data_IF_133117039061
#
_entry.id   IF_133117039061
#
_cell.length_a   1.000
_cell.length_b   1.000
_cell.length_c   1.000
_cell.angle_alpha   90.00
_cell.angle_beta   90.00
_cell.angle_gamma   90.00
#
_symmetry.space_group_name_H-M   'P 1'
#
loop_
_entity.id
_entity.type
_entity.pdbx_description
1 polymer ?
#
# COMPACT_ATOMS: atom_id res chain seq x y z
N UNK A 1 -8.07 -8.51 7.54
CA UNK A 1 -6.85 -8.41 7.00
C UNK A 1 -5.66 -8.56 8.02
N UNK A 2 -5.03 -10.05 8.17
CA UNK A 2 -3.70 -10.61 9.27
C UNK A 2 -2.48 -10.11 8.50
N UNK A 3 -1.79 -9.26 8.84
CA UNK A 3 -0.56 -8.73 8.49
C UNK A 3 0.73 -8.62 9.33
N UNK A 4 1.78 -8.79 9.02
CA UNK A 4 3.17 -8.86 10.22
C UNK A 4 3.23 -7.20 10.22
N UNK A 5 2.93 -6.73 11.61
CA UNK A 5 2.89 -5.70 11.92
C UNK A 5 4.00 -5.11 12.88
N UNK A 6 4.83 -3.81 12.83
CA UNK A 6 5.55 -3.50 13.76
C UNK A 6 5.16 -2.25 14.89
N UNK A 7 4.63 -3.07 15.90
CA UNK A 7 4.54 -2.07 16.99
C UNK A 7 5.83 -1.59 17.97
N UNK A 8 5.24 -0.34 18.46
CA UNK A 8 6.65 0.46 19.16
C UNK A 8 5.58 0.61 20.39
N UNK A 9 6.42 0.71 21.78
CA UNK A 9 5.51 1.58 22.68
C UNK A 9 5.27 2.97 22.48
N UNK A 10 4.18 3.44 23.09
CA UNK A 10 4.02 4.78 22.76
C UNK A 10 5.36 5.60 23.31
N UNK A 11 5.69 5.23 24.68
CA UNK A 11 6.71 5.81 25.70
C UNK A 11 8.11 6.21 25.14
N UNK A 12 8.34 4.51 24.18
CA UNK A 12 10.08 4.27 23.49
C UNK A 12 9.71 5.32 22.24
N UNK A 13 8.65 5.26 21.61
CA UNK A 13 8.89 6.15 20.33
C UNK A 13 8.20 7.78 20.73
N UNK A 14 7.94 8.44 22.17
CA UNK A 14 8.47 9.27 21.75
C UNK A 14 9.77 9.78 23.05
N UNK A 15 10.33 8.76 23.56
CA UNK A 15 11.86 8.94 23.70
C UNK A 15 12.74 9.36 22.54
N UNK A 16 12.21 8.62 21.33
CA UNK A 16 12.81 8.32 20.35
C UNK A 16 13.02 9.50 19.24
N UNK A 17 11.48 9.91 19.82
CA UNK A 17 11.28 11.30 18.93
C UNK A 17 11.66 12.27 19.11
N UNK A 18 11.79 12.62 20.97
CA UNK A 18 13.24 13.44 21.04
C UNK A 18 14.57 13.43 20.85
N UNK A 19 15.20 12.15 20.57
CA UNK A 19 16.43 12.36 20.90
C UNK A 19 16.66 12.30 19.08
N UNK A 20 15.73 12.08 18.12
CA UNK A 20 15.94 12.79 17.05
C UNK A 20 15.55 14.23 16.81
N UNK A 21 15.31 14.91 17.39
CA UNK A 21 14.93 16.21 17.74
C UNK A 21 15.49 17.03 17.98
N UNK A 22 16.63 16.32 18.84
CA UNK A 22 17.84 16.84 19.54
C UNK A 22 19.00 17.24 18.45
N UNK A 23 18.87 16.40 17.42
CA UNK A 23 19.51 16.61 16.52
C UNK A 23 20.41 17.74 15.39
N UNK A 24 21.09 18.76 15.67
CA UNK A 24 21.16 20.04 15.35
C UNK A 24 21.88 19.77 13.75
N UNK A 25 21.29 21.25 12.78
CA UNK A 25 21.17 20.84 11.75
C UNK A 25 22.60 20.65 10.75
N UNK A 26 23.82 20.56 11.38
CA UNK A 26 25.05 19.90 11.13
C UNK A 26 24.78 18.56 10.93
N UNK A 27 24.03 17.64 11.58
CA UNK A 27 24.20 15.86 12.49
C UNK A 27 22.76 15.37 11.56
N UNK A 28 22.19 16.58 11.15
CA UNK A 28 20.88 15.94 10.71
C UNK A 28 20.37 15.69 9.35
N UNK A 29 20.46 14.14 8.59
CA UNK A 29 20.35 13.76 7.46
C UNK A 29 18.69 13.92 7.57
N UNK A 30 18.65 13.62 5.95
CA UNK A 30 16.99 13.52 5.69
C UNK A 30 16.37 12.31 5.96
N UNK A 31 17.17 11.12 6.75
CA UNK A 31 16.78 9.86 7.57
C UNK A 31 16.35 9.83 8.62
N UNK A 32 17.00 11.37 9.07
CA UNK A 32 16.71 11.31 10.82
C UNK A 32 15.35 12.24 10.79
N UNK A 33 14.91 13.36 9.73
CA UNK A 33 13.97 13.81 9.86
C UNK A 33 12.93 13.31 9.40
N UNK A 34 12.95 11.84 8.31
CA UNK A 34 11.62 10.53 8.56
C UNK A 34 11.68 9.76 9.52
N UNK A 35 12.96 9.19 10.44
CA UNK A 35 12.64 8.66 11.52
C UNK A 35 12.02 9.52 12.81
N UNK A 36 12.27 11.05 12.73
CA UNK A 36 11.57 11.56 14.37
C UNK A 36 9.81 12.08 13.88
N UNK A 37 9.88 12.07 12.73
CA UNK A 37 8.60 12.41 11.99
C UNK A 37 7.56 10.91 12.18
N UNK A 38 8.27 9.87 11.86
CA UNK A 38 7.48 8.32 11.76
C UNK A 38 7.47 8.34 13.46
N UNK A 39 8.86 8.61 14.53
CA UNK A 39 8.25 8.44 15.99
C UNK A 39 7.27 9.56 16.52
N UNK A 40 7.19 10.39 16.15
CA UNK A 40 6.40 11.22 16.62
C UNK A 40 5.07 10.69 16.23
N UNK A 41 4.52 10.22 14.74
CA UNK A 41 3.54 9.84 14.17
C UNK A 41 2.87 8.61 15.70
N UNK A 42 3.49 7.62 15.94
CA UNK A 42 3.44 6.61 16.73
C UNK A 42 3.50 6.82 17.59
N UNK A 43 3.69 8.02 18.80
CA UNK A 43 3.91 8.46 19.75
C UNK A 43 2.64 8.92 20.39
N UNK A 44 1.88 9.91 19.28
CA UNK A 44 0.62 10.60 19.16
C UNK A 44 -0.63 9.72 19.24
N UNK A 45 -0.79 8.73 18.32
CA UNK A 45 -1.49 7.61 17.31
C UNK A 45 -1.65 6.36 18.16
N UNK A 46 -0.07 5.64 18.59
CA UNK A 46 -0.22 4.76 18.69
C UNK A 46 -0.14 3.50 17.13
N UNK A 47 0.02 4.26 16.06
CA UNK A 47 0.43 3.87 15.24
C UNK A 47 1.04 2.89 14.63
N UNK A 48 0.54 1.55 13.95
CA UNK A 48 1.80 0.26 13.69
C UNK A 48 2.28 0.50 12.04
N UNK A 49 3.54 0.16 12.31
CA UNK A 49 4.33 0.58 10.97
C UNK A 49 3.91 -0.67 10.07
N UNK A 50 3.78 -1.05 8.92
CA UNK A 50 3.54 -2.17 7.80
C UNK A 50 5.30 -2.30 6.91
N UNK A 51 6.00 -2.98 6.64
CA UNK A 51 6.43 -3.64 5.40
C UNK A 51 5.63 -4.19 4.10
N UNK A 52 5.45 -3.07 3.15
CA UNK A 52 4.48 -3.60 2.44
C UNK A 52 5.11 -4.63 1.49
N UNK A 53 6.34 -5.23 0.98
CA UNK A 53 6.96 -6.12 0.76
C UNK A 53 6.88 -7.39 1.80
N UNK A 54 6.96 -7.22 2.65
CA UNK A 54 6.89 -8.35 3.79
C UNK A 54 5.64 -8.81 3.93
N UNK A 55 4.27 -8.10 3.91
CA UNK A 55 2.86 -8.42 3.52
C UNK A 55 2.68 -8.96 2.65
N UNK A 56 2.83 -8.62 1.38
CA UNK A 56 2.82 -9.19 0.01
C UNK A 56 3.36 -10.62 0.22
N UNK A 57 4.77 -11.11 0.27
CA UNK A 57 5.43 -12.42 0.50
C UNK A 57 4.24 -13.37 1.96
N UNK A 58 3.88 -12.91 2.48
CA UNK A 58 3.57 -13.90 3.73
C UNK A 58 2.02 -14.28 3.19
N UNK A 59 1.19 -13.11 2.63
CA UNK A 59 0.11 -13.40 2.30
C UNK A 59 0.16 -14.50 0.97
N UNK A 60 1.09 -13.61 0.15
CA UNK A 60 1.51 -14.72 -1.24
C UNK A 60 0.03 -14.48 -2.28
N UNK A 61 0.03 -15.83 -3.27
CA UNK A 61 -0.60 -15.71 -4.17
C UNK A 61 -1.51 -16.41 -3.83
N UNK A 62 -3.09 -16.48 -4.58
CA UNK A 62 -4.22 -17.23 -4.79
C UNK A 62 -3.89 -18.50 -5.52
N UNK A 63 -4.98 -19.78 -5.29
CA UNK A 63 -5.17 -20.85 -6.21
C UNK A 63 -4.73 -19.97 -7.85
N UNK A 64 -5.18 -19.17 -8.52
CA UNK A 64 -4.71 -18.87 -9.72
C UNK A 64 -3.20 -18.42 -10.08
N UNK A 65 -2.58 -18.10 -8.99
CA UNK A 65 -1.29 -17.36 -9.32
C UNK A 65 -1.27 -15.80 -9.04
N UNK A 66 -2.37 -15.40 -8.76
CA UNK A 66 -2.58 -13.85 -8.32
C UNK A 66 -2.38 -13.27 -7.42
N UNK A 67 -1.97 -12.45 -6.90
CA UNK A 67 -1.90 -12.07 -5.54
C UNK A 67 -2.78 -11.82 -4.70
N UNK A 68 -3.08 -12.28 -3.27
CA UNK A 68 -3.87 -11.80 -2.41
C UNK A 68 -4.19 -10.34 -2.04
N UNK A 69 -3.14 -9.67 -2.29
CA UNK A 69 -3.39 -7.97 -1.74
C UNK A 69 -3.37 -7.35 -2.81
N UNK A 70 -3.63 -5.85 -3.02
CA UNK A 70 -3.53 -4.98 -3.63
C UNK A 70 -2.85 -3.64 -2.87
N UNK A 71 -2.58 -2.45 -2.93
CA UNK A 71 -2.17 -1.65 -2.99
C UNK A 71 -2.30 -0.51 -3.45
N UNK A 72 -3.12 0.19 -3.52
CA UNK A 72 -3.55 1.82 -4.10
C UNK A 72 -3.11 2.59 -3.99
N UNK A 73 -2.80 4.39 -4.35
CA UNK A 73 -2.98 5.24 -3.51
C UNK A 73 -4.67 5.69 -3.56
N UNK A 74 -4.82 6.45 -2.59
CA UNK A 74 -6.11 6.83 -2.03
C UNK A 74 -6.87 7.70 -2.53
N UNK A 75 -6.16 8.13 -3.63
CA UNK A 75 -7.40 8.97 -4.76
C UNK A 75 -7.31 8.31 -5.79
N UNK A 76 -7.04 7.20 -6.11
CA UNK A 76 -7.01 6.40 -7.47
C UNK A 76 -8.95 5.70 -7.19
N UNK A 77 -9.80 5.27 -8.06
CA UNK A 77 -11.01 4.89 -8.36
C UNK A 77 -10.76 3.31 -9.02
N UNK A 78 -9.34 3.02 -9.41
CA UNK A 78 -9.17 1.65 -9.63
C UNK A 78 -7.69 1.47 -9.45
N UNK A 79 -6.83 -0.04 -9.32
CA UNK A 79 -5.76 0.03 -9.55
C UNK A 79 -5.49 -1.64 -10.25
N UNK A 80 -4.31 -1.32 -10.91
CA UNK A 80 -3.98 -2.27 -11.84
C UNK A 80 -2.84 -2.60 -11.37
N UNK A 81 -2.78 -4.49 -11.52
CA UNK A 81 -1.10 -5.11 -11.44
C UNK A 81 -0.95 -5.56 -12.41
N UNK A 82 0.22 -5.03 -12.46
CA UNK A 82 1.11 -5.92 -13.88
C UNK A 82 2.26 -6.31 -12.91
N UNK A 83 2.38 -7.70 -13.74
CA UNK A 83 3.80 -8.48 -13.17
C UNK A 83 5.19 -7.80 -13.88
N UNK A 84 5.92 -8.02 -13.56
CA UNK A 84 7.27 -7.22 -13.73
C UNK A 84 7.89 -7.01 -15.23
N UNK A 85 7.48 -8.76 -15.66
CA UNK A 85 8.16 -8.20 -16.83
C UNK A 85 7.53 -7.50 -17.74
N UNK A 86 6.64 -6.87 -18.09
CA UNK A 86 5.70 -5.77 -18.75
C UNK A 86 6.35 -4.76 -18.31
N UNK A 87 7.46 -4.48 -17.75
CA UNK A 87 8.10 -3.45 -17.33
C UNK A 87 9.39 -3.37 -18.20
N UNK A 88 9.52 -2.88 -19.34
CA UNK A 88 10.48 -3.03 -20.97
C UNK A 88 11.56 -2.44 -20.67
N UNK A 89 12.29 -2.73 -19.46
CA UNK A 89 13.99 -2.33 -18.93
C UNK A 89 14.55 -3.94 -19.34
N UNK A 90 15.17 -3.54 -20.20
CA UNK A 90 16.21 -4.24 -20.44
C UNK A 90 17.44 -5.37 -19.90
N UNK A 91 17.18 -4.96 -18.52
CA UNK A 91 18.46 -5.92 -17.67
C UNK A 91 17.75 -6.42 -16.50
N UNK A 92 16.66 -7.36 -16.34
CA UNK A 92 16.31 -7.82 -14.78
C UNK A 92 15.84 -9.04 -15.34
N UNK A 93 16.33 -10.48 -15.27
CA UNK A 93 15.61 -11.40 -15.25
C UNK A 93 14.29 -11.57 -14.29
N UNK A 94 13.73 -12.61 -14.68
CA UNK A 94 12.56 -12.53 -13.83
C UNK A 94 12.49 -12.70 -12.25
N UNK A 95 12.24 -11.97 -11.26
CA UNK A 95 12.34 -12.07 -10.27
C UNK A 95 11.00 -11.65 -9.38
N UNK A 96 9.90 -12.40 -10.27
CA UNK A 96 8.96 -12.59 -9.32
C UNK A 96 8.37 -11.44 -8.76
N UNK A 97 7.86 -10.48 -8.73
CA UNK A 97 7.42 -8.95 -8.49
C UNK A 97 6.58 -8.66 -9.29
N UNK A 98 6.01 -7.47 -9.17
CA UNK A 98 5.11 -6.44 -10.04
C UNK A 98 4.77 -5.33 -9.24
N UNK A 99 4.12 -4.56 -9.73
CA UNK A 99 3.47 -3.21 -9.59
C UNK A 99 2.52 -2.75 -9.37
N UNK A 100 2.02 -1.74 -8.92
CA UNK A 100 0.59 -1.10 -8.83
C UNK A 100 0.29 -0.20 -9.23
N UNK A 101 -0.70 0.63 -10.23
CA UNK A 101 -0.63 1.72 -11.23
C UNK A 101 -2.09 2.01 -11.35
N UNK A 102 -2.65 3.16 -11.32
CA UNK A 102 -4.29 3.74 -12.02
C UNK A 102 -4.52 3.23 -13.47
N UNK A 103 -2.70 3.24 -14.12
CA UNK A 103 -3.04 2.89 -15.82
C UNK A 103 -2.89 1.62 -15.91
N UNK A 104 -3.82 0.92 -16.54
CA UNK A 104 -3.63 -0.40 -17.64
C UNK A 104 -2.47 -0.52 -18.38
N UNK A 105 -1.84 0.61 -18.85
CA UNK A 105 -0.63 0.55 -19.53
C UNK A 105 0.15 1.04 -18.18
N UNK A 106 1.40 -0.02 -18.25
CA UNK A 106 2.51 0.61 -17.21
C UNK A 106 2.89 1.64 -17.59
N UNK A 107 3.50 2.65 -17.03
CA UNK A 107 4.25 3.98 -17.47
C UNK A 107 5.11 3.66 -16.33
N UNK A 108 6.64 3.28 -16.78
CA UNK A 108 7.60 3.17 -16.03
C UNK A 108 8.44 4.49 -15.77
N UNK A 109 7.95 5.86 -16.07
CA UNK A 109 8.11 6.98 -15.67
C UNK A 109 7.45 7.46 -14.65
N UNK A 110 6.29 6.87 -14.73
CA UNK A 110 5.23 7.27 -13.29
C UNK A 110 5.57 6.63 -11.53
N UNK A 111 7.33 6.76 -11.73
CA UNK A 111 7.92 6.05 -10.40
C UNK A 111 7.53 6.56 -9.24
N UNK A 112 7.00 8.30 -9.27
CA UNK A 112 6.51 8.48 -7.89
C UNK A 112 5.36 7.78 -7.83
N UNK A 113 4.37 7.55 -8.31
CA UNK A 113 2.79 7.37 -8.45
C UNK A 113 2.90 5.72 -8.10
N UNK A 114 3.63 5.09 -9.23
CA UNK A 114 3.25 3.47 -9.04
C UNK A 114 4.22 2.96 -7.51
N UNK A 115 3.57 2.01 -6.96
CA UNK A 115 3.48 0.96 -6.39
C UNK A 115 4.32 -0.15 -6.75
N UNK A 116 5.97 -0.32 -6.95
CA UNK A 116 6.61 -1.12 -6.96
C UNK A 116 7.03 -2.27 -5.64
N UNK A 117 6.65 -3.61 -6.10
CA UNK A 117 7.15 -4.44 -5.45
C UNK A 117 8.44 -5.10 -5.49
N UNK A 118 9.24 -5.35 -4.88
CA UNK A 118 10.85 -5.79 -5.02
C UNK A 118 10.69 -6.84 -5.47
N UNK A 119 11.95 -7.85 -6.23
CA UNK A 119 12.32 -8.55 -6.65
C UNK A 119 11.71 -9.62 -5.47
N UNK A 120 11.60 -10.96 -5.81
CA UNK A 120 11.51 -12.16 -4.86
C UNK A 120 10.02 -11.70 -4.17
N UNK A 121 9.17 -11.06 -4.21
CA UNK A 121 8.14 -10.95 -3.58
C UNK A 121 7.24 -12.16 -3.97
N UNK A 122 6.82 -12.36 -4.80
CA UNK A 122 6.55 -13.81 -5.18
C UNK A 122 7.74 -14.81 -5.93
N UNK A 123 7.07 -15.73 -6.26
CA UNK A 123 7.82 -16.96 -6.83
C UNK A 123 7.44 -16.89 -8.53
N UNK A 124 7.85 -16.60 -9.38
CA UNK A 124 7.87 -16.42 -10.65
C UNK A 124 7.23 -17.21 -11.69
N UNK A 125 7.21 -18.34 -11.22
CA UNK A 125 6.63 -19.67 -11.66
C UNK A 125 5.45 -19.77 -11.91
N UNK A 126 4.97 -19.45 -10.95
CA UNK A 126 3.14 -19.52 -9.91
C UNK A 126 2.61 -18.09 -10.54
N UNK A 127 3.39 -17.29 -10.57
CA UNK A 127 2.93 -15.71 -10.64
C UNK A 127 2.21 -15.77 -12.04
N UNK A 128 0.42 -15.17 -11.54
CA UNK A 128 -0.56 -15.23 -13.00
C UNK A 128 0.07 -13.75 -13.71
N UNK A 129 0.02 -14.07 -15.08
CA UNK A 129 0.59 -13.19 -16.12
C UNK A 129 -0.58 -12.28 -16.62
N UNK A 130 -1.49 -12.75 -16.48
CA UNK A 130 -3.02 -11.56 -16.83
C UNK A 130 -2.55 -10.80 -16.21
N UNK A 131 -3.21 -9.24 -16.87
CA UNK A 131 -3.46 -8.43 -16.31
C UNK A 131 -4.39 -8.28 -15.64
N UNK A 132 -4.77 -7.84 -14.03
CA UNK A 132 -5.35 -7.78 -13.23
C UNK A 132 -5.85 -6.51 -12.88
N UNK A 133 -6.99 -6.59 -12.62
CA UNK A 133 -7.53 -4.69 -12.09
C UNK A 133 -8.45 -5.07 -11.16
N UNK A 134 -8.74 -3.91 -10.17
CA UNK A 134 -9.58 -3.82 -8.74
C UNK A 134 -10.14 -2.44 -8.71
N UNK A 135 -11.03 -2.27 -7.83
CA UNK A 135 -11.84 -0.99 -7.40
C UNK A 135 -11.55 -0.65 -6.68
N UNK A 136 -10.46 0.85 -6.20
CA UNK A 136 -10.38 0.54 -5.05
C UNK A 136 -11.19 1.11 -3.63
N UNK A 137 -11.06 0.63 -2.77
CA UNK A 137 -12.16 0.89 -1.03
C UNK A 137 -11.61 2.75 -0.88
N UNK A 138 -13.06 2.45 -0.90
CA UNK A 138 -13.44 4.25 -0.31
C UNK A 138 -13.45 4.42 0.97
N UNK A 139 -12.83 5.58 1.32
CA UNK A 139 -12.49 5.93 2.75
C UNK A 139 -13.56 6.74 3.32
N UNK A 140 -14.03 6.16 4.56
CA UNK A 140 -15.20 6.67 5.15
C UNK A 140 -15.45 7.93 5.30
N UNK A 141 -15.78 8.76 6.17
CA UNK A 141 -16.07 9.90 5.66
C UNK A 141 -15.24 10.97 7.41
N UNK A 142 -15.50 9.35 8.25
CA UNK A 142 -14.78 10.06 9.79
C UNK A 142 -13.20 9.43 9.45
N UNK A 143 -12.94 8.74 8.67
CA UNK A 143 -11.23 8.24 8.76
C UNK A 143 -10.79 8.83 7.82
N UNK A 144 -11.32 9.86 6.94
CA UNK A 144 -10.88 10.62 5.58
C UNK A 144 -9.99 11.63 6.07
N UNK A 145 -8.30 11.72 5.55
CA UNK A 145 -7.50 12.55 5.93
C UNK A 145 -7.79 14.37 5.94
N UNK A 146 -7.76 15.13 6.64
CA UNK A 146 -8.08 16.53 5.86
C UNK A 146 -6.97 17.15 5.22
N UNK A 147 -5.99 15.95 4.92
CA UNK A 147 -5.16 16.47 3.64
C UNK A 147 -5.24 16.08 2.91
N UNK A 148 -4.36 16.47 1.42
CA UNK A 148 -4.73 16.05 0.20
C UNK A 148 -4.64 14.39 0.04
N UNK A 149 -5.11 13.84 -0.40
CA UNK A 149 -5.27 11.94 -0.85
C UNK A 149 -4.12 10.98 -1.69
N UNK A 150 -3.56 11.69 -2.35
CA UNK A 150 -2.09 11.49 -3.06
C UNK A 150 -1.18 11.46 -1.85
N UNK A 151 -1.05 11.68 -1.07
CA UNK A 151 -0.12 11.07 0.33
C UNK A 151 -0.32 10.07 0.82
N UNK A 152 -1.71 9.51 0.52
CA UNK A 152 -1.86 7.99 1.19
C UNK A 152 -2.34 6.61 0.27
N UNK A 153 -1.82 5.82 0.96
CA UNK A 153 -2.46 4.73 0.11
C UNK A 153 -3.34 3.51 1.15
N UNK A 154 -4.31 2.79 -0.21
CA UNK A 154 -4.86 1.75 0.51
C UNK A 154 -4.51 0.29 0.54
N UNK A 155 -4.16 -0.40 1.12
CA UNK A 155 -3.90 -2.08 1.29
C UNK A 155 -4.77 -2.50 1.36
N UNK A 156 -5.22 -3.55 0.40
CA UNK A 156 -6.46 -4.13 1.09
C UNK A 156 -6.45 -5.86 0.32
N UNK A 157 -7.17 -6.23 0.93
CA UNK A 157 -7.56 -8.18 0.26
C UNK A 157 -8.00 -7.96 -0.58
N UNK A 158 -8.02 -8.78 -1.71
CA UNK A 158 -8.41 -9.40 -3.02
C UNK A 158 -8.70 -10.66 -3.29
N UNK A 159 -10.07 -11.11 -2.96
CA UNK A 159 -10.63 -11.88 -2.64
C UNK A 159 -10.70 -12.47 -4.51
N UNK A 160 -11.49 -11.73 -5.16
CA UNK A 160 -11.42 -11.88 -6.69
C UNK A 160 -11.11 -10.38 -7.13
N UNK A 161 -10.17 -10.36 -8.12
CA UNK A 161 -9.77 -8.71 -8.36
C UNK A 161 -10.98 -8.00 -9.11
N UNK A 162 -12.44 -8.66 -9.48
CA UNK A 162 -13.14 -8.32 -10.27
C UNK A 162 -14.49 -7.50 -9.18
N UNK A 163 -14.53 -8.30 -8.64
CA UNK A 163 -15.12 -7.49 -7.01
C UNK A 163 -14.92 -6.33 -5.90
N UNK A 164 -15.49 -6.43 -5.01
CA UNK A 164 -15.22 -5.12 -4.56
C UNK A 164 -14.49 -5.32 -3.72
N UNK A 165 -12.90 -4.56 -2.94
CA UNK A 165 -12.31 -5.32 -2.36
C UNK A 165 -12.95 -4.71 -0.79
N UNK A 166 -12.34 -5.74 0.21
CA UNK A 166 -12.58 -5.91 1.97
C UNK A 166 -11.46 -5.71 2.66
N UNK A 167 -11.41 -5.28 3.98
CA UNK A 167 -10.77 -5.17 4.86
C UNK A 167 -9.21 -4.24 4.63
N UNK A 168 -9.76 -2.70 4.27
CA UNK A 168 -8.79 -1.65 3.88
C UNK A 168 -8.43 -1.14 5.14
N UNK A 169 -6.60 -0.81 5.09
CA UNK A 169 -5.82 -0.11 5.97
C UNK A 169 -5.57 1.14 5.00
N UNK A 170 -5.76 2.30 5.70
CA UNK A 170 -5.37 3.06 5.23
C UNK A 170 -3.83 3.58 5.61
N UNK A 171 -2.89 3.83 4.63
CA UNK A 171 -1.33 3.87 4.84
C UNK A 171 -0.60 5.30 4.61
N UNK A 172 0.30 5.61 5.63
CA UNK A 172 0.92 6.73 4.61
C UNK A 172 2.11 6.69 4.35
N UNK A 173 3.12 6.69 3.38
CA UNK A 173 4.17 5.74 3.21
C UNK A 173 5.37 6.77 4.08
N UNK A 174 6.51 6.08 4.37
CA UNK A 174 7.34 6.26 4.78
C UNK A 174 8.47 6.75 4.63
N UNK A 175 8.85 5.73 4.05
CA UNK A 175 10.54 4.98 2.99
C UNK A 175 10.13 4.11 2.24
N UNK A 176 10.46 3.86 1.06
CA UNK A 176 10.58 2.50 -0.14
C UNK A 176 9.01 1.91 0.34
N UNK A 177 9.20 0.44 1.05
CA UNK A 177 8.15 -0.27 1.45
C UNK A 177 7.45 0.16 3.22
N UNK A 178 8.23 1.26 3.40
CA UNK A 178 7.75 1.13 5.07
C UNK A 178 6.52 1.88 4.76
N UNK A 179 5.40 1.77 5.59
CA UNK A 179 4.22 2.44 5.83
C UNK A 179 3.75 2.55 7.19
N UNK A 180 3.01 3.58 7.24
CA UNK A 180 2.33 3.51 8.75
C UNK A 180 0.79 3.08 8.04
N UNK A 181 0.62 2.59 8.94
CA UNK A 181 -1.01 2.66 8.98
C UNK A 181 -1.64 3.50 9.98
N UNK A 182 -2.53 4.28 9.67
CA UNK A 182 -3.45 5.17 9.74
C UNK A 182 -5.21 4.99 10.70
N UNK A 183 -5.45 4.22 9.74
CA UNK A 183 -6.80 3.63 9.84
C UNK A 183 -6.92 2.47 9.23
N UNK A 184 -8.15 1.79 9.80
CA UNK A 184 -8.54 0.13 9.42
C UNK A 184 -10.11 0.36 9.61
N UNK A 185 -10.61 0.27 8.66
CA UNK A 185 -11.74 -0.23 8.67
C UNK A 185 -12.17 -1.22 7.70
N UNK A 186 -13.53 -2.17 8.25
CA UNK A 186 -14.83 -2.80 7.64
C UNK A 186 -15.93 -2.39 7.05
N UNK A 187 -15.66 -2.56 5.47
CA UNK A 187 -17.19 -2.53 5.15
C UNK A 187 -17.92 -3.68 5.40
N UNK A 188 -19.46 -2.61 5.30
CA UNK A 188 -20.58 -3.85 5.49
C UNK A 188 -20.88 -4.66 3.94
N UNK A 189 -21.03 -5.55 3.75
CA UNK A 189 -21.76 -6.14 2.95
C UNK A 189 -22.70 -5.50 1.90
N UNK A 190 -23.49 -4.59 2.76
CA UNK A 190 -24.05 -3.13 2.34
C UNK A 190 -23.25 -1.98 1.67
N UNK A 191 -22.75 -1.63 1.84
CA UNK A 191 -21.84 -0.78 1.48
C UNK A 191 -21.06 -0.83 0.13
N UNK A 192 -20.80 -2.57 0.46
CA UNK A 192 -19.36 -2.88 -0.90
C UNK A 192 -20.47 -3.38 -1.83
N UNK A 193 -21.81 -3.44 -1.50
CA UNK A 193 -22.67 -4.35 -2.82
C UNK A 193 -23.44 -2.41 -3.89
N UNK A 194 -23.52 -1.20 -3.00
CA UNK A 194 -23.77 -0.21 -3.24
C UNK A 194 -22.87 0.61 -3.67
N UNK A 195 -21.39 0.06 -3.56
CA UNK A 195 -20.57 1.06 -4.36
C UNK A 195 -19.63 0.08 -5.43
N UNK A 196 -20.31 -1.40 -5.61
CA UNK A 196 -19.80 -2.01 -6.82
C UNK A 196 -20.83 -1.46 -7.79
N UNK A 197 -22.33 -1.66 -7.10
CA UNK A 197 -23.00 -0.77 -8.11
C UNK A 197 -23.03 0.40 -9.02
N UNK A 198 -22.59 1.46 -8.17
CA UNK A 198 -21.85 2.77 -8.76
C UNK A 198 -21.15 2.75 -9.59
N UNK A 199 -19.72 1.77 -9.21
CA UNK A 199 -18.49 1.74 -10.48
C UNK A 199 -18.86 0.43 -11.48
N UNK A 200 -20.29 0.31 -11.16
CA UNK A 200 -20.28 -0.16 -12.59
C UNK A 200 -21.31 0.57 -13.28
N UNK A 201 -21.85 1.59 -12.85
CA UNK A 201 -22.96 2.28 -13.78
C UNK A 201 -21.83 3.91 -14.34
N UNK A 202 -20.65 4.01 -13.76
CA UNK A 202 -19.69 5.00 -14.97
C UNK A 202 -19.35 4.05 -15.84
N UNK A 203 -19.49 3.29 -16.38
CA UNK A 203 -19.10 2.50 -17.54
C UNK A 203 -19.82 1.74 -18.18
N UNK A 204 -20.87 2.48 -18.55
CA UNK A 204 -21.82 2.38 -19.53
C UNK A 204 -22.22 3.91 -19.89
#
# INVERSE_FOLDING_TARGET
MDVSTLAIPKTVAAQKAEEYAELSGKQRNKEDAALEHLYKSIAKSGAKVINIADAFRETGLNEKGQPKLAIARADWLRVHFAPRRWFRSYWHENLGGGGFSNNPTWNYQATATNIVLPPETFRDSLLDKSYLKSSVPHIPPALRPSINLKNFHILFEVQSWEEYPVDPFLLRRIQGNLFLIIAEWELTPLEASILEAIGKGENQ
#
